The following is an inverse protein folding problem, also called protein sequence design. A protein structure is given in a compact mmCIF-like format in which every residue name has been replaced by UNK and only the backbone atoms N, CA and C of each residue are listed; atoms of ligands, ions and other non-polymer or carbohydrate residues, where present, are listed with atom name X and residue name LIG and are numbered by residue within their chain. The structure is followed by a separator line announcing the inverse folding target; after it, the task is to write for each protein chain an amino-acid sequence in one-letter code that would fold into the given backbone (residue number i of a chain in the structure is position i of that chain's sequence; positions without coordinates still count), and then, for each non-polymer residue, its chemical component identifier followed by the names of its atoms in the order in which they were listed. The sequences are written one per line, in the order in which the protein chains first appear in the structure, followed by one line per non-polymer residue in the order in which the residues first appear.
data_IF_573596349397
#
_entry.id   IF_573596349397
#
_cell.length_a   1.000
_cell.length_b   1.000
_cell.length_c   1.000
_cell.angle_alpha   90.00
_cell.angle_beta   90.00
_cell.angle_gamma   90.00
#
_symmetry.space_group_name_H-M   'P 1'
#
loop_
_entity.id
_entity.type
_entity.pdbx_description
1 polymer ?
#
# COMPACT_ATOMS: atom_id res chain seq x y z
N UNK A 1 6.22 41.09 -13.50
CA UNK A 1 5.80 40.34 -14.49
C UNK A 1 3.89 40.27 -13.92
N UNK A 2 3.62 40.96 -14.99
CA UNK A 2 1.26 40.96 -14.84
C UNK A 2 0.91 39.25 -14.61
N UNK A 3 1.66 38.28 -15.49
CA UNK A 3 1.29 37.18 -15.46
C UNK A 3 1.89 35.88 -15.37
N UNK A 4 2.49 35.82 -14.05
CA UNK A 4 3.45 34.71 -13.53
C UNK A 4 3.24 33.82 -13.62
N UNK A 5 3.88 32.24 -13.75
CA UNK A 5 3.29 30.75 -12.92
C UNK A 5 3.60 30.92 -12.04
N UNK A 6 2.51 30.78 -10.84
CA UNK A 6 2.76 30.95 -9.41
C UNK A 6 2.74 29.55 -8.92
N UNK A 7 4.15 28.77 -7.93
CA UNK A 7 3.85 27.73 -7.60
C UNK A 7 3.65 27.75 -6.07
N UNK A 8 2.49 26.78 -5.51
CA UNK A 8 2.28 27.07 -3.98
C UNK A 8 2.87 25.25 -3.95
N UNK A 9 3.60 25.02 -2.86
CA UNK A 9 4.57 23.96 -3.15
C UNK A 9 3.31 23.24 -1.17
N UNK A 10 3.10 21.49 -1.27
CA UNK A 10 2.75 21.08 -0.08
C UNK A 10 1.70 21.91 0.39
N UNK A 11 0.23 22.66 -0.55
CA UNK A 11 -0.86 22.48 0.52
C UNK A 11 -1.63 22.34 1.30
N UNK A 12 -1.68 20.93 1.43
CA UNK A 12 -1.73 19.88 2.39
C UNK A 12 -1.55 19.80 3.47
N UNK A 13 -0.50 20.77 3.49
CA UNK A 13 -0.29 21.08 5.20
C UNK A 13 -0.47 22.37 5.84
N UNK A 14 -1.27 23.30 4.79
CA UNK A 14 -2.13 24.44 5.09
C UNK A 14 -2.74 24.00 6.50
N UNK A 15 -2.41 24.79 7.90
CA UNK A 15 -3.79 24.71 8.96
C UNK A 15 -3.84 26.41 9.52
N UNK A 16 -5.34 26.32 10.28
CA UNK A 16 -5.81 26.80 10.71
C UNK A 16 -4.78 27.35 12.32
N UNK A 17 -4.40 28.65 12.35
CA UNK A 17 -3.44 28.73 13.16
C UNK A 17 -4.38 30.28 13.98
N UNK A 18 -4.01 30.59 15.26
CA UNK A 18 -4.57 31.72 15.71
C UNK A 18 -4.51 33.04 15.59
N UNK A 19 -3.51 32.92 13.65
CA UNK A 19 -2.83 34.17 12.93
C UNK A 19 -3.76 34.34 11.71
N UNK A 20 -4.59 33.65 11.77
CA UNK A 20 -5.68 32.96 10.06
C UNK A 20 -5.88 31.87 9.89
N UNK A 21 -6.54 31.74 9.03
CA UNK A 21 -6.78 30.83 8.19
C UNK A 21 -6.37 31.26 6.39
N UNK A 22 -5.09 30.48 5.59
CA UNK A 22 -4.53 30.47 4.80
C UNK A 22 -5.38 30.09 3.89
N UNK A 23 -6.03 28.97 4.19
CA UNK A 23 -6.90 28.17 3.17
C UNK A 23 -7.66 29.05 2.19
N UNK A 24 -8.73 30.17 3.12
CA UNK A 24 -9.59 30.96 2.68
C UNK A 24 -9.14 32.17 1.97
N UNK A 25 -7.76 31.96 2.36
CA UNK A 25 -7.53 33.26 1.25
C UNK A 25 -7.13 32.64 -0.24
N UNK A 26 -6.93 31.43 -0.12
CA UNK A 26 -6.38 30.78 -1.24
C UNK A 26 -7.96 30.38 -2.14
N UNK A 27 -8.83 30.54 -1.18
CA UNK A 27 -10.30 30.61 -2.03
C UNK A 27 -10.61 31.78 -2.43
N UNK A 28 -10.58 32.92 -2.58
CA UNK A 28 -10.60 34.39 -3.13
C UNK A 28 -9.36 34.23 -4.45
N UNK A 29 -7.89 33.99 -4.24
CA UNK A 29 -6.86 34.31 -4.92
C UNK A 29 -7.19 33.04 -6.07
N UNK A 30 -7.81 31.70 -5.78
CA UNK A 30 -8.04 30.55 -6.94
C UNK A 30 -9.42 30.98 -7.69
N UNK A 31 -10.39 32.01 -6.91
CA UNK A 31 -11.88 32.09 -7.18
C UNK A 31 -11.49 32.94 -8.64
N UNK A 32 -11.84 32.80 -10.10
CA UNK A 32 -11.74 33.42 -11.50
C UNK A 32 -12.73 34.59 -11.22
N UNK A 33 -14.20 34.38 -10.14
CA UNK A 33 -15.07 35.36 -10.10
C UNK A 33 -14.45 36.32 -9.21
N UNK A 34 -13.67 36.45 -8.76
CA UNK A 34 -13.08 37.61 -7.39
C UNK A 34 -11.62 37.49 -7.64
N UNK A 35 -10.49 36.88 -8.27
CA UNK A 35 -9.16 37.32 -8.37
C UNK A 35 -8.65 38.44 -9.22
N UNK A 36 -9.55 39.14 -9.71
CA UNK A 36 -9.53 40.33 -10.45
C UNK A 36 -9.31 41.24 -9.56
N UNK A 37 -9.68 41.74 -8.44
CA UNK A 37 -10.18 42.11 -7.26
C UNK A 37 -9.59 41.84 -6.11
N UNK A 38 -8.41 40.89 -6.26
CA UNK A 38 -7.88 40.69 -4.87
C UNK A 38 -7.34 41.30 -3.73
N UNK A 39 -7.97 42.00 -2.46
CA UNK A 39 -7.29 42.86 -1.61
C UNK A 39 -6.46 42.29 -0.54
N UNK A 40 -5.11 42.90 -0.87
CA UNK A 40 -4.36 42.60 0.54
C UNK A 40 -4.80 43.42 1.35
N UNK A 41 -4.95 42.54 2.41
CA UNK A 41 -5.35 43.06 3.88
C UNK A 41 -4.29 44.02 4.84
N UNK A 42 -2.98 44.25 4.17
CA UNK A 42 -2.12 44.28 5.16
C UNK A 42 -1.68 45.69 4.10
N UNK A 43 -1.65 45.92 2.70
CA UNK A 43 -1.37 47.09 1.77
C UNK A 43 -2.74 47.76 1.68
N UNK A 44 -3.97 47.30 1.91
CA UNK A 44 -5.23 47.75 1.38
C UNK A 44 -5.09 48.44 0.00
N UNK A 45 -4.50 47.48 -0.89
CA UNK A 45 -4.77 47.48 -2.26
C UNK A 45 -5.29 46.25 -2.88
N UNK A 46 -6.13 47.01 -4.00
CA UNK A 46 -7.00 45.87 -4.44
C UNK A 46 -5.62 45.24 -5.73
N UNK A 47 -5.49 43.91 -6.07
CA UNK A 47 -4.64 43.53 -6.93
C UNK A 47 -4.93 42.26 -8.22
N UNK A 48 -4.81 42.91 -9.49
CA UNK A 48 -5.31 41.76 -10.44
C UNK A 48 -4.59 40.47 -10.62
N UNK A 49 -5.22 39.41 -10.28
CA UNK A 49 -4.54 38.19 -10.46
C UNK A 49 -4.97 37.30 -11.27
N UNK A 50 -6.12 37.43 -11.69
CA UNK A 50 -6.84 37.09 -13.25
C UNK A 50 -6.02 36.27 -14.52
N UNK A 51 -4.52 37.36 -14.34
CA UNK A 51 -3.92 36.71 -15.73
C UNK A 51 -2.27 35.76 -15.06
N UNK A 52 -2.86 35.20 -13.97
CA UNK A 52 -2.05 34.38 -12.92
C UNK A 52 -2.14 32.78 -13.33
N UNK A 53 -1.52 32.11 -13.61
CA UNK A 53 -1.23 30.58 -13.69
C UNK A 53 -1.10 30.12 -12.14
N UNK A 54 -2.01 29.45 -11.11
CA UNK A 54 -1.72 28.77 -10.32
C UNK A 54 -1.43 27.23 -10.37
N UNK A 55 0.24 26.60 -9.61
CA UNK A 55 0.30 25.29 -9.91
C UNK A 55 0.83 24.61 -8.52
N UNK A 56 -0.36 23.73 -7.49
CA UNK A 56 -0.35 23.90 -6.54
C UNK A 56 0.30 22.37 -6.23
N UNK A 57 0.95 22.18 -5.71
CA UNK A 57 1.19 20.74 -4.73
C UNK A 57 0.34 20.19 -3.85
N UNK A 58 0.73 18.78 -3.54
CA UNK A 58 0.16 17.98 -2.49
C UNK A 58 0.67 16.60 -2.23
N UNK A 59 0.71 16.47 -0.89
CA UNK A 59 0.66 14.64 -0.73
C UNK A 59 -0.02 14.33 -0.71
N UNK A 60 -1.61 14.93 0.13
CA UNK A 60 -2.66 14.24 0.65
C UNK A 60 -3.71 15.20 -0.16
N UNK A 61 -4.94 14.61 -1.44
CA UNK A 61 -5.92 15.14 -1.73
C UNK A 61 -6.95 15.18 -0.21
N UNK A 62 -6.85 14.27 0.54
CA UNK A 62 -7.89 14.32 1.34
C UNK A 62 -7.26 15.43 2.40
N UNK A 63 -6.67 16.32 2.84
CA UNK A 63 -6.11 17.31 3.38
C UNK A 63 -6.21 18.70 2.73
N UNK A 64 -6.81 18.72 1.54
CA UNK A 64 -7.27 19.79 1.23
C UNK A 64 -8.53 20.06 1.24
N UNK A 65 -9.01 21.24 2.05
CA UNK A 65 -10.47 21.34 1.99
C UNK A 65 -11.40 21.49 0.42
N UNK A 66 -12.61 20.77 0.71
CA UNK A 66 -13.36 20.58 -0.02
C UNK A 66 -13.67 21.74 -1.08
N UNK A 67 -14.33 23.17 -0.62
CA UNK A 67 -14.30 23.99 -1.78
C UNK A 67 -12.77 24.60 -2.43
N UNK A 68 -11.90 24.34 -1.65
CA UNK A 68 -10.53 25.10 -2.62
C UNK A 68 -10.42 23.83 -3.73
N UNK A 69 -10.33 22.25 -3.33
CA UNK A 69 -10.39 21.46 -4.34
C UNK A 69 -11.38 21.69 -5.34
N UNK A 70 -12.68 22.04 -5.06
CA UNK A 70 -13.73 22.09 -6.14
C UNK A 70 -12.85 23.00 -7.29
N UNK A 71 -11.78 23.98 -7.04
CA UNK A 71 -11.41 24.83 -7.86
C UNK A 71 -10.10 24.38 -8.70
N UNK A 72 -10.12 23.37 -8.16
CA UNK A 72 -8.27 23.15 -8.88
C UNK A 72 -9.16 21.98 -9.79
N UNK A 73 -7.80 21.33 -10.40
CA UNK A 73 -7.89 20.68 -11.50
C UNK A 73 -6.91 19.59 -10.83
N UNK A 74 -7.33 17.96 -10.42
CA UNK A 74 -6.30 17.67 -9.64
C UNK A 74 -5.70 16.53 -10.71
N UNK A 75 -4.17 16.79 -10.99
CA UNK A 75 -3.79 15.49 -11.72
C UNK A 75 -2.43 14.46 -11.10
N UNK A 76 -3.25 13.42 -10.34
CA UNK A 76 -2.40 12.36 -9.93
C UNK A 76 -1.04 11.60 -10.49
N UNK A 77 0.25 11.80 -9.62
CA UNK A 77 1.01 11.46 -9.66
C UNK A 77 1.60 10.02 -9.06
N UNK A 78 1.54 8.78 -9.22
CA UNK A 78 1.73 7.68 -9.00
C UNK A 78 3.19 7.69 -8.93
N UNK A 79 3.69 6.41 -7.75
CA UNK A 79 5.15 6.19 -7.65
C UNK A 79 5.86 5.46 -8.36
N UNK A 80 6.85 5.34 -8.68
CA UNK A 80 7.53 4.87 -9.66
C UNK A 80 7.80 3.24 -9.42
N UNK A 81 7.99 2.32 -10.57
CA UNK A 81 8.18 1.07 -10.62
C UNK A 81 9.60 0.56 -10.56
N UNK A 82 9.90 -0.30 -10.40
CA UNK A 82 11.67 -0.95 -10.15
C UNK A 82 12.54 -0.32 -11.34
N UNK A 83 12.18 -0.38 -12.84
CA UNK A 83 12.50 -0.63 -13.91
C UNK A 83 12.64 0.88 -14.15
N UNK A 84 11.59 2.26 -13.96
CA UNK A 84 11.71 3.54 -14.15
C UNK A 84 12.61 4.16 -13.01
N UNK A 85 12.56 3.43 -11.60
CA UNK A 85 13.29 4.25 -10.94
C UNK A 85 15.32 3.70 -11.01
N UNK A 86 15.35 2.24 -11.84
CA UNK A 86 16.73 2.31 -12.50
C UNK A 86 16.92 3.02 -13.82
N UNK A 87 16.00 3.51 -14.33
CA UNK A 87 16.41 3.81 -15.52
C UNK A 87 16.18 5.81 -15.04
N UNK A 88 15.36 6.84 -14.18
CA UNK A 88 15.72 7.24 -12.92
C UNK A 88 17.02 7.78 -12.92
N UNK A 89 17.34 6.46 -12.48
CA UNK A 89 18.73 6.76 -11.86
C UNK A 89 20.06 6.70 -12.57
N UNK A 90 19.65 6.02 -13.85
CA UNK A 90 20.78 5.85 -14.55
C UNK A 90 20.89 7.31 -15.28
N UNK A 91 19.43 8.13 -15.73
CA UNK A 91 19.94 9.07 -16.80
C UNK A 91 20.28 10.51 -15.81
N UNK A 92 19.75 10.50 -14.38
CA UNK A 92 19.18 11.51 -14.03
C UNK A 92 20.04 11.75 -12.64
N UNK A 93 19.64 10.66 -11.86
CA UNK A 93 20.47 10.44 -10.82
C UNK A 93 22.02 10.75 -10.55
N UNK A 94 22.90 9.44 -11.06
CA UNK A 94 23.63 9.55 -10.88
C UNK A 94 24.84 10.31 -11.89
N UNK A 95 24.17 10.52 -13.01
CA UNK A 95 25.31 12.13 -13.57
C UNK A 95 25.08 13.48 -12.52
N UNK A 96 24.54 13.41 -11.90
CA UNK A 96 24.07 14.72 -10.63
C UNK A 96 25.02 14.47 -9.59
N UNK A 97 24.96 12.86 -9.32
CA UNK A 97 25.60 12.56 -7.87
C UNK A 97 27.07 12.54 -7.90
N UNK A 98 27.58 11.73 -9.08
CA UNK A 98 28.81 11.75 -9.45
C UNK A 98 29.49 13.73 -9.79
N UNK A 99 28.67 14.32 -10.42
CA UNK A 99 29.22 15.79 -10.44
C UNK A 99 29.29 16.34 -9.33
N UNK A 100 28.13 16.43 -8.33
CA UNK A 100 28.21 17.05 -7.18
C UNK A 100 29.21 17.06 -5.49
N UNK A 101 29.53 15.52 -6.20
CA UNK A 101 30.31 14.95 -5.30
C UNK A 101 31.95 15.08 -5.83
N UNK A 102 32.32 15.58 -6.76
CA UNK A 102 33.68 15.99 -7.21
C UNK A 102 34.34 14.73 -7.96
N UNK A 103 33.54 13.68 -8.31
CA UNK A 103 34.35 12.33 -9.19
C UNK A 103 33.89 12.92 -10.76
N UNK A 104 34.69 12.04 -11.57
CA UNK A 104 34.51 12.07 -12.99
C UNK A 104 33.42 10.75 -13.11
N UNK A 105 33.09 10.77 -14.57
CA UNK A 105 32.16 9.31 -15.43
C UNK A 105 33.28 7.95 -15.31
N UNK A 106 34.54 8.06 -15.60
CA UNK A 106 35.74 7.01 -15.87
C UNK A 106 36.26 7.31 -14.45
N UNK A 107 35.81 7.58 -13.21
CA UNK A 107 36.32 6.70 -12.13
C UNK A 107 35.43 5.93 -11.17
N UNK A 108 33.92 6.54 -11.30
CA UNK A 108 32.98 5.75 -11.03
C UNK A 108 32.08 4.96 -11.55
N UNK A 109 31.64 3.47 -11.56
CA UNK A 109 30.21 2.57 -12.44
C UNK A 109 29.46 1.72 -12.12
N UNK A 110 28.17 2.13 -12.16
CA UNK A 110 27.54 1.38 -11.68
C UNK A 110 26.97 0.31 -12.41
N UNK A 111 27.13 -0.76 -11.69
CA UNK A 111 26.01 -1.90 -12.67
C UNK A 111 24.51 -1.74 -12.13
N UNK A 112 23.81 -2.46 -13.17
CA UNK A 112 22.57 -2.46 -13.12
C UNK A 112 21.97 -2.72 -11.65
N UNK A 113 22.57 -4.25 -11.56
CA UNK A 113 21.81 -5.10 -10.28
C UNK A 113 22.05 -4.55 -9.22
N UNK A 114 23.42 -3.49 -8.81
CA UNK A 114 23.81 -2.65 -7.63
C UNK A 114 22.94 -1.68 -7.45
N UNK A 115 22.27 -1.04 -8.49
CA UNK A 115 21.17 -0.16 -8.12
C UNK A 115 20.14 -0.77 -8.04
N UNK A 116 19.60 -1.48 -9.20
CA UNK A 116 18.41 -2.76 -8.26
C UNK A 116 18.28 -2.57 -6.81
N UNK A 117 19.61 -3.27 -6.15
CA UNK A 117 20.21 -3.72 -4.87
C UNK A 117 19.56 -2.55 -3.92
N UNK A 118 20.19 -1.45 -4.40
CA UNK A 118 20.01 0.05 -3.97
C UNK A 118 18.32 0.24 -3.70
N UNK A 119 17.45 0.02 -4.54
CA UNK A 119 16.08 0.41 -4.58
C UNK A 119 15.20 -0.86 -3.48
N UNK A 120 15.58 -2.28 -3.81
CA UNK A 120 15.43 -3.10 -3.14
C UNK A 120 15.40 -3.14 -1.78
N UNK A 121 16.50 -2.78 -1.53
CA UNK A 121 17.43 -3.40 -0.11
C UNK A 121 17.81 -2.25 0.67
N UNK A 122 17.80 -1.22 0.39
CA UNK A 122 18.38 0.01 0.91
C UNK A 122 17.17 1.08 1.10
N UNK A 123 16.21 0.99 0.11
CA UNK A 123 15.45 2.22 0.22
C UNK A 123 13.99 1.48 0.31
N UNK A 124 12.52 2.41 0.48
CA UNK A 124 11.54 1.97 0.61
C UNK A 124 10.61 3.36 0.26
N UNK A 125 10.17 3.53 -1.04
CA UNK A 125 9.88 4.67 -1.18
C UNK A 125 8.57 4.90 -2.58
N UNK A 126 8.10 5.47 -2.65
CA UNK A 126 7.32 5.62 -4.32
C UNK A 126 8.12 6.52 -5.04
N UNK A 127 9.02 7.64 -4.71
CA UNK A 127 9.94 8.31 -5.58
C UNK A 127 11.04 7.75 -5.64
N UNK A 128 11.95 8.61 -5.62
CA UNK A 128 13.70 8.35 -5.65
C UNK A 128 14.20 9.27 -5.00
N UNK A 129 13.61 10.05 -3.75
CA UNK A 129 14.63 10.42 -2.89
C UNK A 129 15.23 10.01 -1.76
N UNK A 130 15.35 8.87 -1.74
CA UNK A 130 15.84 8.06 -0.71
C UNK A 130 17.28 7.49 -1.73
N UNK A 131 16.42 6.78 -2.50
CA UNK A 131 17.58 6.41 -3.51
C UNK A 131 18.74 7.60 -4.10
N UNK A 132 18.46 8.54 -4.47
CA UNK A 132 18.94 9.74 -4.35
C UNK A 132 19.73 10.16 -3.46
N UNK A 133 19.82 9.94 -1.88
CA UNK A 133 20.38 9.72 -0.88
C UNK A 133 21.66 8.62 -0.49
N UNK A 134 20.74 7.47 -1.42
CA UNK A 134 21.58 6.22 -1.34
C UNK A 134 22.68 6.33 -2.41
N UNK A 135 22.41 6.62 -3.73
CA UNK A 135 23.30 6.75 -4.45
C UNK A 135 24.66 7.95 -4.09
N UNK A 136 24.68 8.99 -3.49
CA UNK A 136 24.99 10.20 -2.65
C UNK A 136 25.90 9.45 -1.94
N UNK A 137 25.54 8.70 -0.71
CA UNK A 137 26.41 8.40 -0.13
C UNK A 137 27.56 7.14 -0.80
N UNK A 138 27.05 6.52 -1.76
CA UNK A 138 27.94 5.51 -2.23
C UNK A 138 28.88 6.60 -2.76
N UNK A 139 28.71 7.63 -3.57
CA UNK A 139 29.62 8.33 -4.57
C UNK A 139 30.64 9.29 -3.74
N UNK A 140 30.00 9.67 -2.10
CA UNK A 140 30.76 10.02 -1.28
C UNK A 140 32.41 9.05 -0.57
N UNK A 141 31.89 7.88 -0.52
CA UNK A 141 32.37 6.64 -0.19
C UNK A 141 33.73 6.70 -0.83
N UNK A 142 33.12 6.37 -2.19
CA UNK A 142 33.87 6.19 -3.76
C UNK A 142 34.47 7.40 -3.74
N UNK A 143 34.39 8.59 -3.97
CA UNK A 143 35.26 9.99 -3.80
C UNK A 143 36.86 9.84 -2.97
N UNK A 144 36.09 9.08 -1.41
CA UNK A 144 37.08 9.47 -0.60
C UNK A 144 38.08 8.42 -0.91
N UNK A 145 37.62 7.01 -1.34
CA UNK A 145 39.07 5.99 -1.28
C UNK A 145 39.83 6.48 -2.69
N UNK A 146 39.11 7.27 -4.00
CA UNK A 146 39.84 7.85 -4.92
C UNK A 146 40.65 8.93 -4.55
N UNK A 147 40.18 9.83 -3.95
CA UNK A 147 41.44 10.81 -3.94
C UNK A 147 42.26 10.39 -2.40
N UNK A 148 41.81 9.43 -1.54
CA UNK A 148 43.04 8.64 -0.33
C UNK A 148 44.21 7.93 -1.16
N UNK A 149 44.02 7.75 -2.45
CA UNK A 149 45.03 7.34 -3.52
C UNK A 149 44.82 5.61 -3.36
N UNK A 150 43.32 4.80 -3.27
CA UNK A 150 43.76 3.60 -2.72
C UNK A 150 43.52 3.15 -3.97
N UNK A 151 42.27 3.68 -5.04
CA UNK A 151 42.07 3.32 -5.96
C UNK A 151 41.96 4.31 -7.27
N UNK A 152 42.10 4.02 -8.77
CA UNK A 152 42.07 5.18 -9.41
C UNK A 152 40.64 5.07 -10.00
N UNK A 153 39.95 4.00 -10.23
CA UNK A 153 38.57 3.98 -10.92
C UNK A 153 37.76 2.95 -9.73
N UNK A 154 36.63 2.68 -9.39
CA UNK A 154 35.72 1.99 -8.67
C UNK A 154 34.60 1.36 -9.29
N UNK A 155 34.19 0.10 -9.72
CA UNK A 155 32.89 -0.65 -9.86
C UNK A 155 32.08 -0.39 -8.87
N UNK A 156 31.03 -0.14 -9.02
CA UNK A 156 30.02 -0.46 -7.95
C UNK A 156 29.28 -1.45 -8.19
N UNK A 157 29.46 -3.05 -7.52
CA UNK A 157 28.82 -3.75 -7.42
C UNK A 157 27.75 -4.03 -6.48
N UNK A 158 26.98 -5.44 -6.71
CA UNK A 158 26.12 -5.84 -4.88
C UNK A 158 26.92 -5.81 -4.13
N UNK A 159 28.05 -6.53 -4.11
CA UNK A 159 28.77 -6.60 -2.86
C UNK A 159 29.40 -4.77 -2.42
N UNK A 160 30.27 -4.80 -3.27
CA UNK A 160 30.94 -3.11 -3.58
C UNK A 160 29.54 -2.11 -2.55
N UNK A 161 28.27 -1.95 -2.97
CA UNK A 161 26.99 -1.48 -2.06
C UNK A 161 27.11 -2.18 -0.94
N UNK A 162 27.33 -3.81 -0.56
CA UNK A 162 27.09 -3.93 0.89
C UNK A 162 28.49 -3.63 1.97
N UNK A 163 29.42 -3.40 1.47
CA UNK A 163 30.37 -3.06 1.73
C UNK A 163 30.81 -1.81 2.03
N UNK A 164 29.66 -0.52 0.98
CA UNK A 164 29.51 0.75 1.50
C UNK A 164 28.24 1.11 2.50
N UNK A 165 27.17 0.27 2.42
CA UNK A 165 26.74 0.67 3.56
C UNK A 165 25.73 -0.09 4.10
N UNK A 166 27.02 -1.30 4.80
CA UNK A 166 26.32 -1.98 5.72
C UNK A 166 24.88 -3.07 5.07
N UNK A 167 25.34 -4.18 6.29
CA UNK A 167 23.55 -4.99 5.88
C UNK A 167 22.75 -4.44 5.48
N UNK A 168 21.70 -5.57 4.64
CA UNK A 168 20.46 -5.11 3.72
C UNK A 168 19.35 -4.26 5.04
N UNK A 169 18.71 -2.98 4.30
CA UNK A 169 17.58 -3.05 5.56
C UNK A 169 16.46 -2.92 5.24
N UNK A 170 16.15 -3.84 4.00
CA UNK A 170 14.78 -4.53 4.03
C UNK A 170 15.20 -5.91 3.33
N UNK A 171 14.54 -6.44 3.84
CA UNK A 171 14.61 -8.32 3.32
C UNK A 171 13.36 -8.90 2.79
N UNK A 172 13.04 -9.37 2.06
CA UNK A 172 11.80 -9.93 1.31
C UNK A 172 11.80 -11.26 1.99
N UNK A 173 10.48 -11.53 2.62
CA UNK A 173 10.32 -12.83 3.56
C UNK A 173 9.11 -13.70 3.51
N UNK A 174 8.90 -13.40 2.09
CA UNK A 174 7.11 -13.72 1.84
C UNK A 174 6.79 -15.34 1.76
N UNK A 175 8.28 -15.65 0.82
CA UNK A 175 8.22 -17.19 0.66
C UNK A 175 8.51 -17.73 2.12
N UNK A 176 9.00 -17.53 3.27
CA UNK A 176 9.22 -18.04 4.07
C UNK A 176 7.81 -18.16 5.25
N UNK A 177 7.17 -17.19 5.40
CA UNK A 177 6.18 -17.01 6.13
C UNK A 177 4.85 -17.01 5.79
N UNK A 178 4.26 -17.72 4.34
CA UNK A 178 3.07 -17.91 3.64
C UNK A 178 2.15 -19.24 4.27
N UNK A 179 3.62 -20.58 4.26
CA UNK A 179 3.58 -21.87 4.47
C UNK A 179 2.40 -22.71 5.78
N UNK A 180 2.28 -20.80 6.24
CA UNK A 180 1.36 -21.43 7.63
C UNK A 180 -0.32 -21.30 7.65
N UNK A 181 -1.12 -22.40 8.14
CA UNK A 181 -2.81 -21.93 8.32
C UNK A 181 -2.53 -20.54 9.07
N UNK A 182 -3.72 -20.03 8.90
CA UNK A 182 -3.39 -18.35 9.62
C UNK A 182 -2.31 -17.50 9.14
N UNK A 183 -1.94 -17.27 8.18
CA UNK A 183 -0.99 -16.34 7.80
C UNK A 183 -1.43 -15.78 6.06
N UNK A 184 -1.58 -14.86 6.13
CA UNK A 184 -1.82 -14.34 4.84
C UNK A 184 -1.14 -13.08 4.53
N UNK A 185 -1.10 -12.62 3.02
CA UNK A 185 -0.47 -11.42 2.60
C UNK A 185 -1.17 -10.40 2.01
N UNK A 186 -2.26 -9.16 2.76
CA UNK A 186 -2.80 -8.55 2.26
C UNK A 186 -2.07 -7.17 1.64
N UNK A 187 -2.60 -6.60 0.95
CA UNK A 187 -2.00 -5.43 -0.07
C UNK A 187 -2.49 -4.08 0.41
N UNK A 188 -1.51 -3.09 0.85
CA UNK A 188 -2.02 -1.75 1.71
C UNK A 188 -1.41 -0.66 0.40
N UNK A 189 -2.29 0.41 0.86
CA UNK A 189 -1.53 1.34 -0.28
C UNK A 189 -1.48 3.18 1.15
N UNK A 190 -0.06 3.38 1.35
CA UNK A 190 0.39 4.46 2.46
C UNK A 190 0.86 5.66 1.44
N UNK A 191 1.05 6.64 1.73
CA UNK A 191 1.67 8.18 1.71
C UNK A 191 3.13 7.77 0.87
N UNK A 192 3.64 6.46 1.42
CA UNK A 192 4.63 6.14 0.40
C UNK A 192 4.96 5.17 -0.93
N UNK A 193 3.73 5.17 -0.97
CA UNK A 193 2.77 3.83 -2.06
C UNK A 193 2.64 2.45 -1.48
N UNK A 194 2.26 1.90 -2.66
CA UNK A 194 1.88 0.44 -2.12
C UNK A 194 2.90 -0.44 -1.46
N UNK A 195 2.41 -1.50 -0.18
CA UNK A 195 3.49 -2.11 0.41
C UNK A 195 2.58 -3.19 0.62
N UNK A 196 2.77 -4.46 1.11
CA UNK A 196 2.80 -6.01 1.51
C UNK A 196 2.44 -5.72 3.09
N UNK A 197 1.25 -6.42 3.43
CA UNK A 197 1.11 -6.73 4.89
C UNK A 197 1.12 -8.00 5.88
N UNK A 198 1.61 -8.52 6.11
CA UNK A 198 1.32 -9.71 6.40
C UNK A 198 0.07 -10.04 7.94
N UNK A 199 -0.84 -10.54 7.70
CA UNK A 199 -2.03 -10.70 8.38
C UNK A 199 -2.15 -12.12 9.02
N UNK A 200 -1.52 -12.40 10.41
CA UNK A 200 -1.12 -13.72 11.24
C UNK A 200 -2.57 -13.96 12.50
N UNK A 201 -2.87 -15.15 11.83
CA UNK A 201 -4.20 -15.35 12.86
C UNK A 201 -3.48 -16.80 13.66
N UNK A 202 -4.23 -16.46 14.97
CA UNK A 202 -3.98 -17.96 15.40
C UNK A 202 -4.83 -18.01 16.53
N UNK A 203 -5.04 -19.76 16.72
CA UNK A 203 -6.25 -19.87 17.76
C UNK A 203 -5.55 -20.76 19.33
N UNK A 204 -6.40 -20.34 20.11
CA UNK A 204 -5.76 -20.55 21.80
C UNK A 204 -7.53 -21.24 22.27
N UNK A 205 -7.10 -22.08 23.52
CA UNK A 205 -8.24 -22.49 24.45
C UNK A 205 -8.42 -21.50 25.02
N UNK A 206 -10.27 -21.21 24.60
CA UNK A 206 -10.65 -19.83 25.66
C UNK A 206 -12.54 -19.45 25.47
N UNK A 207 -12.87 -18.95 25.37
CA UNK A 207 -14.05 -18.55 25.80
C UNK A 207 -14.91 -17.83 24.39
N UNK A 208 -13.80 -17.76 23.41
CA UNK A 208 -14.46 -16.58 22.26
C UNK A 208 -14.12 -15.52 22.60
N UNK A 209 -13.10 -15.03 22.83
CA UNK A 209 -12.59 -13.69 22.66
C UNK A 209 -11.45 -13.47 21.47
N UNK A 210 -12.05 -11.82 20.71
CA UNK A 210 -11.30 -12.08 19.87
C UNK A 210 -10.56 -10.75 20.01
N UNK A 211 -8.98 -11.52 19.65
CA UNK A 211 -8.00 -10.44 20.13
C UNK A 211 -7.02 -9.78 18.80
N UNK A 212 -7.14 -8.08 19.07
CA UNK A 212 -6.12 -7.61 17.74
C UNK A 212 -4.99 -6.89 18.40
N UNK A 213 -3.93 -7.10 17.36
CA UNK A 213 -3.10 -6.25 17.55
C UNK A 213 -2.02 -5.97 16.18
N UNK A 214 -1.31 -4.82 16.75
CA UNK A 214 -0.67 -4.16 15.56
C UNK A 214 -0.96 -3.23 15.01
N UNK A 215 -1.12 -2.10 16.23
CA UNK A 215 -1.57 -0.64 15.95
C UNK A 215 -2.62 -0.16 14.89
N UNK A 216 -3.64 -1.26 14.73
CA UNK A 216 -4.37 -1.42 13.66
C UNK A 216 -5.83 -0.09 14.29
N UNK A 217 -6.19 0.74 13.40
CA UNK A 217 -6.83 1.98 13.13
C UNK A 217 -8.25 1.37 13.46
N UNK A 218 -9.52 2.26 13.84
CA UNK A 218 -10.74 1.53 13.72
C UNK A 218 -11.06 1.17 13.12
N UNK A 219 -11.07 1.49 11.48
CA UNK A 219 -11.44 1.41 10.51
C UNK A 219 -11.10 -0.53 10.42
N UNK A 220 -9.99 -0.32 10.39
CA UNK A 220 -9.34 -1.70 10.19
C UNK A 220 -9.91 -2.98 11.32
N UNK A 221 -9.99 -2.43 12.36
CA UNK A 221 -10.65 -3.42 13.82
C UNK A 221 -12.15 -3.41 13.24
N UNK A 222 -13.05 -2.87 12.84
CA UNK A 222 -14.36 -3.11 12.17
C UNK A 222 -13.97 -4.32 11.29
N UNK A 223 -13.15 -3.74 10.07
CA UNK A 223 -12.81 -4.65 9.16
C UNK A 223 -12.55 -6.13 9.53
N UNK A 224 -12.15 -6.37 10.44
CA UNK A 224 -11.68 -7.77 11.37
C UNK A 224 -12.74 -8.52 11.92
N UNK A 225 -13.82 -7.19 12.62
CA UNK A 225 -15.36 -7.95 13.36
C UNK A 225 -16.08 -8.38 12.30
N UNK A 226 -15.84 -7.58 11.31
CA UNK A 226 -17.14 -7.83 10.33
C UNK A 226 -16.71 -9.25 9.41
N UNK A 227 -15.43 -9.47 9.35
CA UNK A 227 -14.97 -10.93 8.76
C UNK A 227 -15.09 -11.82 9.85
N UNK A 228 -14.65 -11.68 11.08
CA UNK A 228 -15.16 -12.96 12.11
C UNK A 228 -17.04 -13.16 12.16
N UNK A 229 -17.33 -12.12 12.16
CA UNK A 229 -18.84 -12.31 12.01
C UNK A 229 -19.66 -12.66 11.12
N UNK A 230 -19.32 -12.26 9.73
CA UNK A 230 -19.38 -13.58 8.37
C UNK A 230 -18.87 -14.85 8.56
N UNK A 231 -17.81 -15.26 9.14
CA UNK A 231 -17.27 -16.92 9.60
C UNK A 231 -17.90 -17.62 10.69
N UNK A 232 -18.53 -16.64 11.73
CA UNK A 232 -19.49 -17.84 12.23
C UNK A 232 -20.68 -17.63 11.62
N UNK A 233 -21.12 -16.69 11.23
CA UNK A 233 -22.55 -17.05 10.64
C UNK A 233 -22.86 -18.11 9.30
N UNK A 234 -21.41 -18.21 8.89
CA UNK A 234 -21.66 -19.16 7.84
C UNK A 234 -20.62 -20.74 8.47
N UNK A 235 -20.29 -20.77 9.30
CA UNK A 235 -19.38 -21.71 9.93
C UNK A 235 -19.44 -23.00 9.35
N UNK A 236 -21.25 -23.32 9.24
CA UNK A 236 -21.23 -24.27 8.76
C UNK A 236 -21.07 -24.75 6.97
N UNK A 237 -21.84 -23.93 6.45
CA UNK A 237 -20.75 -23.72 5.30
C UNK A 237 -19.50 -23.89 4.99
N UNK A 238 -18.90 -23.39 5.57
CA UNK A 238 -17.35 -23.45 5.83
C UNK A 238 -16.33 -24.54 6.48
N UNK A 239 -17.87 -25.58 6.44
CA UNK A 239 -17.27 -27.17 7.22
C UNK A 239 -16.63 -27.07 8.67
N UNK A 240 -16.92 -25.79 9.37
CA UNK A 240 -16.47 -25.50 10.91
C UNK A 240 -17.49 -25.83 11.41
N UNK A 241 -17.19 -25.96 12.89
CA UNK A 241 -18.12 -26.34 14.16
C UNK A 241 -18.81 -25.25 14.26
N UNK A 242 -20.21 -25.40 14.23
CA UNK A 242 -20.92 -23.47 14.32
C UNK A 242 -20.66 -23.05 15.96
N UNK A 243 -20.26 -23.99 16.91
CA UNK A 243 -19.88 -23.52 18.56
C UNK A 243 -18.30 -23.04 18.54
N UNK A 244 -17.51 -23.21 17.61
CA UNK A 244 -16.07 -22.79 17.45
C UNK A 244 -15.84 -22.18 18.85
N UNK A 245 -16.41 -20.93 18.29
CA UNK A 245 -15.81 -19.70 19.17
C UNK A 245 -16.46 -20.12 20.92
N UNK A 246 -17.17 -20.79 20.90
CA UNK A 246 -17.39 -20.86 22.45
C UNK A 246 -15.85 -21.68 23.33
N UNK A 247 -15.02 -22.42 22.77
CA UNK A 247 -14.14 -23.10 22.94
C UNK A 247 -13.18 -22.57 22.72
N UNK A 248 -12.64 -21.31 21.95
CA UNK A 248 -11.32 -21.26 21.67
C UNK A 248 -11.37 -19.68 21.32
N UNK A 249 -10.30 -18.41 22.09
CA UNK A 249 -9.87 -17.70 21.76
C UNK A 249 -9.29 -17.35 20.17
N UNK A 250 -8.97 -16.46 19.53
CA UNK A 250 -8.49 -16.02 17.91
C UNK A 250 -7.84 -14.24 18.59
N UNK A 251 -6.43 -14.86 18.07
CA UNK A 251 -5.61 -13.48 18.19
C UNK A 251 -5.82 -13.05 16.38
N UNK A 252 -5.88 -11.98 16.17
CA UNK A 252 -5.14 -11.58 14.92
C UNK A 252 -4.58 -10.35 14.86
N UNK A 253 -3.25 -10.88 14.13
CA UNK A 253 -1.78 -9.83 14.53
C UNK A 253 -1.59 -8.77 13.31
N UNK A 254 -1.31 -7.66 13.31
CA UNK A 254 -0.66 -7.28 11.55
C UNK A 254 0.31 -7.02 12.25
N UNK A 255 1.80 -7.53 11.69
CA UNK A 255 3.33 -7.32 12.19
C UNK A 255 3.35 -5.76 11.88
N UNK A 256 4.66 -4.86 12.12
CA UNK A 256 5.16 -3.71 12.08
C UNK A 256 4.13 -2.90 12.89
N UNK A 257 4.60 -2.92 14.28
CA UNK A 257 3.51 -2.33 15.31
C UNK A 257 4.46 -1.01 15.27
N UNK A 258 5.28 -0.63 14.60
CA UNK A 258 5.61 0.99 14.82
C UNK A 258 4.49 1.59 14.03
N UNK A 259 4.21 1.34 12.73
CA UNK A 259 3.38 1.83 11.72
C UNK A 259 1.94 1.60 11.80
N UNK A 260 1.41 2.99 12.04
CA UNK A 260 0.03 3.06 12.34
C UNK A 260 -0.76 1.77 10.78
N UNK A 261 -1.54 1.12 10.81
CA UNK A 261 -2.46 0.67 9.64
C UNK A 261 -3.80 0.81 9.92
N UNK A 262 -4.49 1.64 8.83
CA UNK A 262 -6.16 1.43 8.92
C UNK A 262 -6.47 1.37 7.20
N UNK A 263 -7.72 1.43 7.23
CA UNK A 263 -8.55 0.94 6.28
C UNK A 263 -9.21 -0.15 5.87
N UNK A 264 -10.43 -0.08 5.40
CA UNK A 264 -11.32 -1.65 5.15
C UNK A 264 -10.90 -2.44 3.93
N UNK A 265 -9.79 -2.19 2.96
CA UNK A 265 -9.38 -3.01 2.23
C UNK A 265 -8.45 -4.12 2.09
N UNK A 266 -8.47 -4.41 4.01
CA UNK A 266 -7.39 -5.75 4.30
C UNK A 266 -8.98 -7.01 4.78
N UNK A 267 -10.20 -6.62 4.38
CA UNK A 267 -11.49 -7.49 4.86
C UNK A 267 -10.99 -8.94 4.45
N UNK A 268 -10.47 -8.64 2.57
CA UNK A 268 -10.56 -9.99 1.86
C UNK A 268 -9.54 -10.58 2.99
N UNK A 269 -8.49 -9.95 3.12
CA UNK A 269 -7.15 -10.47 3.78
C UNK A 269 -7.31 -11.45 5.01
N UNK A 270 -7.99 -10.35 6.01
CA UNK A 270 -8.89 -10.65 7.44
C UNK A 270 -10.05 -12.36 7.37
N UNK A 271 -10.60 -12.08 6.43
CA UNK A 271 -11.40 -13.35 6.26
C UNK A 271 -10.93 -14.68 5.95
N UNK A 272 -10.03 -14.31 4.78
CA UNK A 272 -9.18 -15.40 4.73
C UNK A 272 -8.09 -16.01 5.58
N UNK A 273 -7.63 -15.28 6.32
CA UNK A 273 -6.43 -15.71 7.85
C UNK A 273 -7.54 -16.19 8.67
N UNK A 274 -8.89 -16.16 8.93
CA UNK A 274 -9.19 -16.69 9.80
C UNK A 274 -10.30 -17.91 9.67
N UNK A 275 -10.46 -17.91 7.84
CA UNK A 275 -11.05 -19.51 7.25
C UNK A 275 -9.71 -20.71 7.22
N UNK A 276 -8.32 -19.95 6.91
CA UNK A 276 -7.30 -20.80 6.72
C UNK A 276 -6.83 -21.60 8.40
N UNK A 277 -6.64 -20.56 9.16
CA UNK A 277 -6.65 -21.05 10.69
C UNK A 277 -7.19 -22.40 10.96
N UNK A 278 -9.24 -21.65 10.63
CA UNK A 278 -10.36 -22.54 11.60
C UNK A 278 -10.03 -23.73 10.76
N UNK A 279 -9.74 -23.81 9.04
CA UNK A 279 -9.94 -24.45 8.43
C UNK A 279 -8.30 -25.65 8.20
N UNK A 280 -7.28 -25.17 8.96
CA UNK A 280 -6.16 -25.90 9.00
C UNK A 280 -5.17 -25.81 7.47
N UNK A 281 -5.70 -25.03 6.84
CA UNK A 281 -5.28 -25.27 5.41
C UNK A 281 -4.61 -23.85 5.40
N UNK A 282 -3.13 -23.72 4.61
CA UNK A 282 -2.60 -22.59 4.19
C UNK A 282 -3.10 -22.11 2.91
N UNK A 283 -2.73 -20.87 2.71
CA UNK A 283 -2.87 -19.96 1.67
C UNK A 283 -1.88 -20.59 0.65
N UNK A 284 -2.54 -20.51 -0.72
CA UNK A 284 -1.40 -20.84 -1.46
C UNK A 284 -0.22 -19.81 -1.53
N UNK A 285 0.66 -20.13 -2.47
CA UNK A 285 1.54 -19.15 -2.31
C UNK A 285 2.09 -18.03 -3.33
N UNK A 286 3.08 -16.93 -2.49
CA UNK A 286 3.02 -16.00 -3.53
C UNK A 286 1.43 -15.31 -4.31
N UNK A 287 0.64 -15.97 -2.81
CA UNK A 287 -0.61 -15.07 -3.28
C UNK A 287 -1.03 -13.75 -2.35
N UNK A 288 -1.44 -12.97 -2.97
CA UNK A 288 -1.87 -11.19 -2.43
C UNK A 288 -3.30 -11.16 -2.67
N UNK A 289 -3.85 -10.30 -1.42
CA UNK A 289 -5.20 -10.12 -1.38
C UNK A 289 -5.36 -8.58 -1.50
N UNK A 290 -6.50 -7.74 -1.77
CA UNK A 290 -7.21 -6.95 -1.36
C UNK A 290 -8.92 -6.75 -1.39
N UNK A 291 -9.18 -6.17 -0.57
CA UNK A 291 -10.89 -5.82 -1.43
C UNK A 291 -11.74 -5.38 0.59
N UNK A 292 -12.57 -5.24 0.48
CA UNK A 292 -13.07 -4.81 1.48
C UNK A 292 -14.21 -5.62 1.78
N UNK A 293 -15.10 -5.96 2.34
CA UNK A 293 -16.24 -7.19 2.80
C UNK A 293 -17.27 -6.47 3.26
N UNK A 294 -18.28 -7.34 3.23
CA UNK A 294 -19.86 -6.70 3.54
C UNK A 294 -20.16 -7.86 4.64
N UNK A 295 -21.05 -7.91 5.45
CA UNK A 295 -21.48 -9.10 6.11
C UNK A 295 -22.19 -10.17 5.48
N UNK A 296 -22.32 -9.49 4.18
CA UNK A 296 -22.66 -10.72 4.00
C UNK A 296 -21.97 -11.81 2.79
N UNK A 297 -20.16 -11.43 2.30
CA UNK A 297 -20.21 -11.70 2.07
C UNK A 297 -19.35 -11.14 0.29
N UNK A 298 -20.18 -9.78 0.21
CA UNK A 298 -19.98 -8.86 -1.08
C UNK A 298 -18.49 -8.93 -0.93
N UNK A 299 -17.88 -8.82 -1.90
CA UNK A 299 -16.16 -8.18 -2.26
C UNK A 299 -16.82 -7.19 -2.69
N UNK A 300 -16.15 -5.66 -1.50
CA UNK A 300 -15.97 -4.20 -2.26
C UNK A 300 -14.93 -3.56 -2.82
N UNK A 301 -15.26 -3.02 -3.90
CA UNK A 301 -14.12 -1.69 -4.47
C UNK A 301 -13.16 -1.23 -3.32
N UNK A 302 -12.22 -0.99 -3.88
CA UNK A 302 -10.59 -0.29 -3.58
C UNK A 302 -10.14 0.73 -3.75
N UNK A 303 -9.15 1.69 -3.24
CA UNK A 303 -8.66 2.69 -4.02
C UNK A 303 -7.34 2.02 -4.07
N UNK A 304 -6.31 2.47 -5.01
CA UNK A 304 -4.98 2.13 -5.31
C UNK A 304 -4.56 1.16 -5.96
N UNK A 305 -5.68 0.47 -6.71
CA UNK A 305 -5.12 -0.98 -7.36
C UNK A 305 -3.51 -1.32 -7.92
N UNK A 306 -3.39 -0.10 -8.45
CA UNK A 306 -2.22 0.43 -9.43
C UNK A 306 -0.79 0.23 -8.04
N UNK A 307 -1.21 1.02 -7.06
CA UNK A 307 0.23 0.54 -6.23
C UNK A 307 0.42 -0.24 -5.48
N UNK A 308 -0.27 -0.89 -5.32
CA UNK A 308 -0.96 -2.17 -4.64
C UNK A 308 -0.26 -3.39 -5.62
N UNK A 309 -1.04 -3.51 -6.47
CA UNK A 309 -0.54 -4.29 -7.71
C UNK A 309 0.78 -4.61 -8.20
N UNK A 310 1.52 -2.81 -8.25
CA UNK A 310 3.06 -2.75 -8.25
C UNK A 310 3.94 -3.07 -6.74
N UNK A 311 2.93 -2.60 -5.72
CA UNK A 311 3.74 -3.54 -4.61
C UNK A 311 3.94 -5.08 -4.61
N UNK A 312 3.01 -5.58 -4.91
CA UNK A 312 2.50 -7.14 -4.90
C UNK A 312 3.81 -7.42 -5.89
N UNK A 313 3.66 -6.87 -6.69
CA UNK A 313 4.58 -7.59 -7.80
C UNK A 313 6.56 -7.47 -7.56
N UNK A 314 6.51 -5.92 -6.67
CA UNK A 314 8.09 -5.51 -6.34
C UNK A 314 8.28 -6.82 -5.25
N UNK A 315 7.39 -7.14 -4.07
CA UNK A 315 7.45 -8.47 -3.20
C UNK A 315 7.59 -9.47 -3.67
N UNK A 316 7.46 -9.87 -5.10
CA UNK A 316 7.67 -11.59 -5.47
C UNK A 316 6.49 -11.81 -5.61
N UNK A 317 5.42 -11.49 -5.47
CA UNK A 317 3.98 -12.03 -5.05
C UNK A 317 3.95 -12.33 -7.12
N UNK A 318 3.29 -13.86 -7.02
CA UNK A 318 2.72 -13.71 -8.67
C UNK A 318 1.44 -13.56 -8.71
N UNK A 319 0.56 -13.51 -7.77
CA UNK A 319 -0.91 -14.07 -8.44
C UNK A 319 -1.69 -12.97 -7.29
N UNK A 320 -2.34 -11.93 -7.20
CA UNK A 320 -3.08 -11.43 -6.19
C UNK A 320 -5.06 -11.45 -7.17
N UNK A 321 -5.56 -11.07 -5.50
CA UNK A 321 -6.86 -11.16 -5.52
C UNK A 321 -7.49 -9.48 -5.23
N UNK A 322 -8.12 -9.35 -6.01
CA UNK A 322 -8.95 -7.75 -6.62
C UNK A 322 -10.49 -7.45 -6.86
N UNK A 323 -10.99 -6.82 -6.03
CA UNK A 323 -12.46 -6.96 -6.27
C UNK A 323 -12.97 -6.47 -7.71
N UNK A 324 -14.00 -7.46 -8.20
CA UNK A 324 -14.57 -7.44 -9.61
C UNK A 324 -14.62 -6.20 -10.22
N UNK A 325 -15.17 -5.45 -9.24
CA UNK A 325 -15.65 -3.89 -9.60
C UNK A 325 -14.06 -2.51 -9.91
N UNK A 326 -12.99 -3.31 -9.37
CA UNK A 326 -11.62 -2.82 -9.70
C UNK A 326 -11.24 -3.28 -11.19
N UNK A 327 -11.81 -3.83 -11.97
CA UNK A 327 -11.44 -4.52 -13.27
C UNK A 327 -11.21 -2.94 -14.22
N UNK A 328 -11.64 -1.83 -13.50
CA UNK A 328 -11.60 -0.64 -14.71
C UNK A 328 -10.10 -0.11 -14.35
N UNK A 329 -10.00 -0.45 -13.57
CA UNK A 329 -8.79 0.75 -12.88
C UNK A 329 -7.33 -0.55 -13.55
N UNK A 330 -7.42 -1.63 -14.37
CA UNK A 330 -6.58 -2.36 -14.91
C UNK A 330 -5.50 -1.42 -16.22
N UNK A 331 -6.42 -0.71 -16.71
CA UNK A 331 -6.08 0.49 -17.27
C UNK A 331 -4.81 1.46 -16.92
N UNK A 332 -4.61 1.73 -15.50
CA UNK A 332 -3.54 2.57 -14.68
C UNK A 332 -2.10 1.18 -14.51
N UNK A 333 -2.58 0.39 -14.69
CA UNK A 333 -1.50 -0.80 -14.39
C UNK A 333 -0.38 -0.62 -15.26
N UNK A 334 0.95 -0.52 -15.02
CA UNK A 334 1.81 -0.98 -16.18
C UNK A 334 1.89 -2.30 -16.55
N UNK A 335 1.81 -2.15 -18.33
CA UNK A 335 2.08 -3.32 -19.27
C UNK A 335 2.77 -4.62 -18.29
N UNK A 336 4.13 -4.22 -18.09
CA UNK A 336 5.37 -5.18 -17.18
C UNK A 336 4.19 -6.28 -16.11
N UNK A 337 3.88 -5.28 -14.68
CA UNK A 337 3.29 -5.64 -13.83
C UNK A 337 2.43 -6.88 -14.54
N UNK A 338 1.37 -6.27 -15.24
CA UNK A 338 0.68 -6.68 -15.73
C UNK A 338 0.72 -8.49 -16.73
N UNK A 339 1.80 -8.30 -16.84
CA UNK A 339 2.70 -9.34 -17.68
C UNK A 339 3.24 -10.34 -16.77
N UNK A 340 3.47 -10.14 -15.29
CA UNK A 340 4.44 -11.06 -14.76
C UNK A 340 3.65 -10.86 -13.51
N UNK A 341 2.22 -10.58 -13.07
CA UNK A 341 1.67 -10.83 -11.83
C UNK A 341 0.07 -11.40 -12.59
N UNK A 342 -0.66 -11.84 -12.22
CA UNK A 342 -1.64 -12.60 -12.11
C UNK A 342 -2.72 -12.12 -11.26
N UNK A 343 -3.66 -11.83 -12.17
CA UNK A 343 -4.83 -10.37 -11.62
C UNK A 343 -6.35 -11.38 -11.67
N UNK A 344 -6.68 -11.96 -9.98
CA UNK A 344 -8.13 -12.71 -10.86
C UNK A 344 -9.10 -11.21 -9.73
N UNK A 345 -10.44 -11.43 -10.59
CA UNK A 345 -11.06 -10.03 -9.75
C UNK A 345 -12.18 -11.33 -9.23
N UNK A 346 -12.79 -11.23 -7.98
CA UNK A 346 -13.86 -11.52 -7.35
C UNK A 346 -14.67 -10.85 -6.86
N UNK A 347 -15.81 -11.52 -6.97
CA UNK A 347 -17.48 -10.84 -6.21
C UNK A 347 -17.34 -11.21 -4.68
N UNK A 348 -17.06 -12.36 -4.44
CA UNK A 348 -17.67 -12.69 -2.87
C UNK A 348 -16.47 -13.30 -2.30
N UNK A 349 -16.97 -13.90 -1.30
CA UNK A 349 -16.05 -14.43 -0.50
C UNK A 349 -16.07 -15.98 -0.31
N UNK A 350 -16.81 -16.42 -1.22
CA UNK A 350 -16.77 -17.87 -2.11
C UNK A 350 -15.68 -18.02 -3.01
N UNK A 351 -15.19 -17.30 -4.01
CA UNK A 351 -14.51 -17.33 -5.44
C UNK A 351 -13.30 -17.06 -4.06
N UNK A 352 -13.21 -15.80 -3.33
CA UNK A 352 -12.08 -15.92 -2.98
C UNK A 352 -11.40 -17.14 -2.05
N UNK A 353 -11.95 -17.99 -1.06
CA UNK A 353 -11.84 -18.72 -0.44
C UNK A 353 -11.49 -20.37 -1.59
N UNK A 354 -12.19 -20.00 -2.43
CA UNK A 354 -11.47 -21.12 -3.59
C UNK A 354 -10.59 -21.08 -4.41
N UNK A 355 -10.14 -19.80 -4.78
CA UNK A 355 -8.75 -19.18 -5.11
C UNK A 355 -7.67 -19.51 -3.96
N UNK A 356 -7.82 -18.96 -3.09
CA UNK A 356 -6.70 -18.85 -2.25
C UNK A 356 -6.70 -20.49 -0.88
N UNK A 357 -7.52 -21.06 -0.67
CA UNK A 357 -7.56 -22.18 -0.12
C UNK A 357 -8.13 -23.54 -0.47
N UNK A 358 -8.17 -23.28 -2.01
CA UNK A 358 -8.97 -24.74 -2.63
C UNK A 358 -10.25 -25.38 -1.46
N UNK A 359 -10.84 -24.27 -1.24
CA UNK A 359 -12.68 -24.43 -0.20
C UNK A 359 -13.41 -24.51 -1.62
N UNK A 360 -14.05 -24.97 -1.95
CA UNK A 360 -15.53 -25.51 -2.52
C UNK A 360 -16.70 -25.58 -1.62
N UNK A 361 -17.23 -24.45 -1.64
CA UNK A 361 -18.67 -24.06 -0.71
C UNK A 361 -19.46 -25.50 -0.89
N UNK A 362 -19.67 -26.17 0.51
CA UNK A 362 -20.51 -27.03 0.70
C UNK A 362 -21.81 -26.69 0.25
N UNK A 363 -22.49 -27.42 -0.97
CA UNK A 363 -23.65 -26.76 -1.63
C UNK A 363 -24.65 -27.11 -0.12
N UNK A 364 -25.83 -26.25 0.17
CA UNK A 364 -26.66 -26.55 1.14
C UNK A 364 -27.33 -28.11 1.02
N UNK A 365 -27.17 -29.27 2.27
CA UNK A 365 -27.35 -30.31 2.57
C UNK A 365 -28.95 -30.07 2.97
N UNK A 366 -30.24 -30.79 2.05
CA UNK A 366 -31.35 -30.28 2.28
C UNK A 366 -31.47 -30.71 4.03
N UNK A 367 -32.47 -29.97 4.78
CA UNK A 367 -32.67 -30.92 6.32
C UNK A 367 -33.68 -31.81 6.27
N UNK A 368 -32.72 -32.93 6.79
CA UNK A 368 -32.68 -34.37 6.88
C UNK A 368 -33.91 -34.34 7.75
N UNK A 369 -35.52 -34.65 7.49
CA UNK A 369 -36.44 -34.99 8.04
C UNK A 369 -37.18 -35.75 8.52
N UNK A 370 -36.39 -35.14 10.32
CA UNK A 370 -36.63 -35.98 11.70
C UNK A 370 -37.69 -36.71 11.19
N UNK A 371 -38.16 -38.06 11.06
CA UNK A 371 -38.76 -38.72 11.21
C UNK A 371 -39.12 -38.90 12.77
N UNK A 372 -40.40 -38.26 13.09
CA UNK A 372 -41.12 -38.39 14.29
C UNK A 372 -41.92 -39.78 14.87
N UNK A 373 -41.25 -40.71 15.09
CA UNK A 373 -42.24 -41.57 15.47
C UNK A 373 -42.76 -41.78 16.90
N UNK A 374 -44.49 -41.50 16.18
CA UNK A 374 -44.97 -41.65 17.11
C UNK A 374 -45.17 -42.89 17.43
N UNK A 375 -44.52 -43.43 18.70
CA UNK A 375 -45.47 -44.54 19.16
C UNK A 375 -46.76 -44.65 20.22
N UNK A 376 -47.46 -44.95 19.46
CA UNK A 376 -48.63 -45.46 19.84
C UNK A 376 -48.54 -46.59 21.03
N UNK A 377 -48.94 -45.98 22.76
CA UNK A 377 -49.00 -46.92 23.76
C UNK A 377 -50.89 -47.35 23.28
N UNK A 378 -50.82 -48.85 23.90
CA UNK A 378 -52.22 -49.16 23.31
C UNK A 378 -52.55 -49.90 25.06
#
# INVERSE_FOLDING_TARGET
TNNPIFMLDEIDKLGMDFRGDPSSALLEVLDPEQNFSFNDHYLEVDFDLSNIMFITTANRVDKIPGPLRDRMEVLEFSGYIMEEKLQIAIDHLLPKQITEHGLRKKEIKFSDESICLLVESYTREAGVRNLERQLANVCRKAAREITGGKRKSINVTPEKVFEYLGPKKFISEIAERTHQPGVVVGLAWTAFGGDILFIEATKMPGKGALKLTGKLGDVMKESVQAAYSYVRANAHKLGLDPTFYKKMDIHVHVPAGAIPKDGPSAGVAMITALVSLLTDKPVKDRLGMTGEISLRGNVLPIGGLKEKSTAAHRAGLTHILAPAQNEKDLVDIPKKVLKDLKISFVKDVSEVLKLALGLEGRKPQKPQKTQTVITAEA
#
